data_IF_439430069393
#
_entry.id   IF_439430069393
#
_cell.length_a   1.000
_cell.length_b   1.000
_cell.length_c   1.000
_cell.angle_alpha   90.00
_cell.angle_beta   90.00
_cell.angle_gamma   90.00
#
_symmetry.space_group_name_H-M   'P 1'
#
loop_
_entity.id
_entity.type
_entity.pdbx_description
1 polymer ?
#
# COMPACT_ATOMS: atom_id res chain seq x y z
N UNK A 1 4.42 -53.14 69.94
CA UNK A 1 5.11 -51.61 69.52
C UNK A 1 4.84 -51.82 67.60
N UNK A 2 4.03 -51.42 66.78
CA UNK A 2 3.86 -51.01 65.82
C UNK A 2 3.92 -49.59 65.34
N UNK A 3 5.23 -49.36 64.19
CA UNK A 3 4.86 -48.12 63.94
C UNK A 3 4.21 -47.67 62.76
N UNK A 4 3.67 -46.45 62.77
CA UNK A 4 2.87 -46.12 61.72
C UNK A 4 3.63 -45.21 60.53
N UNK A 5 3.54 -45.91 59.49
CA UNK A 5 4.50 -45.04 58.11
C UNK A 5 3.43 -44.07 57.62
N UNK A 6 4.01 -43.01 57.78
CA UNK A 6 3.51 -41.78 57.22
C UNK A 6 3.70 -41.30 55.79
N UNK A 7 2.82 -42.03 54.55
CA UNK A 7 3.03 -41.55 53.17
C UNK A 7 2.88 -40.37 53.05
N UNK A 8 3.55 -39.37 52.59
CA UNK A 8 3.08 -37.47 52.28
C UNK A 8 2.72 -37.60 50.80
N UNK A 9 1.42 -37.35 50.48
CA UNK A 9 1.41 -37.12 49.73
C UNK A 9 1.96 -36.38 48.71
N UNK A 10 2.72 -36.93 47.12
CA UNK A 10 3.34 -35.59 46.45
C UNK A 10 2.34 -35.04 45.75
N UNK A 11 2.72 -33.50 46.00
CA UNK A 11 1.72 -32.24 45.29
C UNK A 11 2.03 -32.39 43.98
N UNK A 12 1.14 -33.26 43.15
CA UNK A 12 1.39 -32.94 41.82
C UNK A 12 1.37 -31.61 41.01
N UNK A 13 1.91 -30.88 40.55
CA UNK A 13 2.09 -29.54 39.89
C UNK A 13 2.16 -29.68 38.66
N UNK A 14 0.76 -29.13 38.09
CA UNK A 14 0.04 -28.85 36.81
C UNK A 14 1.90 -28.22 36.25
N UNK A 15 1.65 -28.65 35.17
CA UNK A 15 3.22 -27.70 34.25
C UNK A 15 2.46 -27.18 32.86
N UNK A 16 2.22 -26.52 32.98
CA UNK A 16 1.51 -25.67 31.93
C UNK A 16 2.86 -25.71 30.82
N UNK A 17 2.71 -26.80 29.90
CA UNK A 17 3.69 -26.52 28.54
C UNK A 17 2.91 -25.22 27.81
N UNK A 18 3.47 -24.17 27.26
CA UNK A 18 3.80 -23.40 26.88
C UNK A 18 3.65 -23.75 25.10
N UNK A 19 2.79 -23.98 24.43
CA UNK A 19 2.72 -24.01 23.31
C UNK A 19 3.19 -22.99 22.36
N UNK A 20 4.01 -22.32 21.52
CA UNK A 20 3.78 -21.27 20.50
C UNK A 20 2.62 -21.53 19.59
N UNK A 21 1.70 -20.84 19.44
CA UNK A 21 0.80 -21.19 18.23
C UNK A 21 1.06 -19.96 17.08
N UNK A 22 1.73 -20.28 16.00
CA UNK A 22 1.47 -19.40 14.92
C UNK A 22 0.57 -18.95 14.24
N UNK A 23 0.46 -17.38 13.42
CA UNK A 23 -0.42 -16.94 13.45
C UNK A 23 -1.47 -17.93 11.96
N UNK A 24 -2.45 -17.36 11.48
CA UNK A 24 -2.73 -18.12 10.55
C UNK A 24 -2.16 -17.91 8.94
N UNK A 25 -1.66 -18.55 8.09
CA UNK A 25 -0.73 -18.67 6.81
C UNK A 25 -2.33 -19.12 5.50
N UNK A 26 -2.84 -19.07 6.14
CA UNK A 26 -4.12 -19.60 4.93
C UNK A 26 -4.67 -18.36 4.01
N UNK A 27 -4.33 -18.32 2.89
CA UNK A 27 -4.78 -16.75 2.17
C UNK A 27 -3.95 -15.66 2.84
N UNK A 28 -2.40 -16.15 2.78
CA UNK A 28 -1.70 -15.16 3.37
C UNK A 28 -1.34 -13.72 2.20
N UNK A 29 -1.70 -14.41 0.89
CA UNK A 29 -1.32 -12.89 -0.34
C UNK A 29 -2.37 -12.23 -0.12
N UNK A 30 -3.73 -12.26 0.05
CA UNK A 30 -4.47 -11.62 0.18
C UNK A 30 -4.68 -10.38 0.73
N UNK A 31 -4.13 -10.67 2.09
CA UNK A 31 -4.19 -9.81 3.52
C UNK A 31 -3.07 -9.19 4.03
N UNK A 32 -1.55 -9.93 2.96
CA UNK A 32 -0.17 -9.60 3.39
C UNK A 32 0.04 -7.71 3.71
N UNK A 33 -0.60 -6.85 2.61
CA UNK A 33 -0.61 -5.54 2.31
C UNK A 33 -1.38 -4.85 3.57
N UNK A 34 -2.53 -5.61 4.21
CA UNK A 34 -3.25 -4.76 4.74
C UNK A 34 -2.97 -5.11 6.63
N UNK A 35 -1.98 -6.27 6.82
CA UNK A 35 -1.63 -7.11 7.97
C UNK A 35 -0.67 -5.69 8.23
N UNK A 36 -0.90 -5.96 10.15
CA UNK A 36 -0.05 -5.24 10.47
C UNK A 36 1.52 -5.14 10.52
N UNK A 37 2.60 -4.67 10.71
CA UNK A 37 3.87 -4.90 10.51
C UNK A 37 4.52 -5.36 11.68
N UNK A 38 3.51 -5.62 12.95
CA UNK A 38 4.46 -6.46 13.75
C UNK A 38 3.76 -7.99 13.42
N UNK A 39 2.68 -8.28 13.00
CA UNK A 39 2.05 -9.67 12.73
C UNK A 39 3.24 -10.13 11.56
N UNK A 40 3.23 -8.82 10.20
CA UNK A 40 3.89 -9.82 9.04
C UNK A 40 5.62 -10.00 9.60
N UNK A 41 6.49 -9.17 10.69
CA UNK A 41 7.77 -9.54 11.43
C UNK A 41 7.54 -10.92 11.85
N UNK A 42 6.31 -11.26 12.61
CA UNK A 42 6.48 -12.13 13.49
C UNK A 42 6.00 -13.36 12.40
N UNK A 43 5.17 -13.73 11.55
CA UNK A 43 5.00 -14.43 10.55
C UNK A 43 6.70 -14.44 9.83
N UNK A 44 7.48 -13.79 9.47
CA UNK A 44 8.05 -13.91 8.80
C UNK A 44 9.41 -14.25 9.43
N UNK A 45 9.73 -14.26 10.83
CA UNK A 45 10.31 -14.70 12.10
C UNK A 45 10.06 -16.39 11.84
N UNK A 46 8.86 -16.87 12.01
CA UNK A 46 8.29 -17.87 12.39
C UNK A 46 8.64 -18.72 10.99
N UNK A 47 8.60 -18.82 9.80
CA UNK A 47 8.54 -18.94 8.58
C UNK A 47 9.94 -19.46 8.11
N UNK A 48 10.90 -18.03 8.82
CA UNK A 48 12.63 -18.15 8.66
C UNK A 48 12.98 -19.61 9.67
N UNK A 49 12.89 -19.33 10.49
CA UNK A 49 13.11 -20.55 11.75
C UNK A 49 12.26 -21.90 11.08
N UNK A 50 11.51 -21.70 11.02
CA UNK A 50 10.88 -23.24 10.31
C UNK A 50 11.70 -23.87 8.99
N UNK A 51 11.84 -23.19 8.16
CA UNK A 51 12.85 -23.38 7.02
C UNK A 51 14.13 -23.81 6.83
N UNK A 52 14.72 -23.37 8.18
CA UNK A 52 16.33 -23.62 8.21
C UNK A 52 15.79 -25.49 9.12
N UNK A 53 15.00 -26.30 9.46
CA UNK A 53 14.31 -27.84 9.70
C UNK A 53 14.16 -28.13 8.28
N UNK A 54 13.68 -29.20 8.14
CA UNK A 54 13.07 -29.98 6.76
C UNK A 54 11.85 -29.81 6.52
N UNK A 55 11.97 -29.39 5.46
CA UNK A 55 10.88 -28.60 4.27
C UNK A 55 9.94 -29.80 4.01
N UNK A 56 9.80 -31.06 4.06
CA UNK A 56 8.71 -31.74 4.57
C UNK A 56 7.75 -31.96 5.64
N UNK A 57 8.23 -31.36 6.54
CA UNK A 57 7.57 -31.09 7.94
C UNK A 57 6.42 -29.63 7.61
N UNK A 58 7.18 -28.85 6.70
CA UNK A 58 5.99 -27.75 6.33
C UNK A 58 4.82 -28.21 5.58
N UNK A 59 3.62 -27.60 6.31
CA UNK A 59 2.66 -27.46 5.58
C UNK A 59 2.34 -26.76 4.39
N UNK A 60 1.44 -27.07 3.47
CA UNK A 60 1.24 -26.84 2.06
C UNK A 60 1.34 -25.08 1.92
N UNK A 61 0.18 -24.76 3.20
CA UNK A 61 0.01 -23.19 3.06
C UNK A 61 0.95 -22.32 3.76
N UNK A 62 2.14 -22.68 4.44
CA UNK A 62 3.15 -22.31 4.73
C UNK A 62 4.23 -22.61 3.93
N UNK A 63 4.54 -23.05 3.36
CA UNK A 63 4.65 -23.34 1.95
C UNK A 63 4.29 -22.32 0.82
N UNK A 64 3.35 -21.90 0.62
CA UNK A 64 2.70 -21.29 0.07
C UNK A 64 2.92 -19.64 0.38
N UNK A 65 3.10 -19.76 1.51
CA UNK A 65 3.36 -18.34 2.28
C UNK A 65 4.81 -18.00 2.23
N UNK A 66 5.50 -18.64 2.25
CA UNK A 66 7.40 -18.84 2.78
C UNK A 66 7.51 -18.46 1.08
N UNK A 67 6.86 -18.99 0.06
CA UNK A 67 6.75 -18.65 -1.19
C UNK A 67 6.22 -17.08 -1.69
N UNK A 68 5.49 -16.48 -1.04
CA UNK A 68 5.16 -15.13 -1.33
C UNK A 68 5.68 -14.29 -0.53
N UNK A 69 6.09 -14.30 0.68
CA UNK A 69 7.24 -13.58 1.03
C UNK A 69 8.02 -13.75 0.42
N UNK A 70 8.89 -14.66 -0.02
CA UNK A 70 10.01 -14.44 -0.78
C UNK A 70 9.62 -13.56 -2.33
N UNK A 71 9.09 -13.93 -3.10
CA UNK A 71 8.86 -13.63 -4.48
C UNK A 71 7.79 -12.72 -4.89
N UNK A 72 6.55 -12.79 -4.13
CA UNK A 72 5.22 -12.32 -4.04
C UNK A 72 5.36 -10.80 -4.40
N UNK A 73 4.35 -10.03 -4.62
CA UNK A 73 4.29 -8.84 -5.24
C UNK A 73 3.68 -7.81 -3.91
N UNK A 74 5.06 -7.98 -3.16
CA UNK A 74 4.79 -6.92 -2.14
C UNK A 74 5.95 -5.99 -2.66
N UNK A 75 6.10 -5.36 -1.29
CA UNK A 75 7.30 -3.69 -1.21
C UNK A 75 7.38 -3.68 -2.76
N UNK A 76 8.75 -3.64 -2.97
CA UNK A 76 9.32 -2.85 -4.12
C UNK A 76 8.67 -3.69 -5.72
N UNK A 77 7.84 -5.24 -4.96
CA UNK A 77 7.52 -5.69 -6.18
C UNK A 77 6.05 -5.90 -6.25
N UNK A 78 5.35 -4.76 -5.46
CA UNK A 78 3.79 -4.59 -5.68
C UNK A 78 3.95 -3.82 -6.55
N UNK A 79 2.40 -3.92 -7.13
CA UNK A 79 1.83 -3.38 -8.42
C UNK A 79 1.61 -2.03 -7.75
N UNK A 80 2.14 -1.10 -8.13
CA UNK A 80 1.70 0.08 -7.64
C UNK A 80 0.80 0.69 -8.21
N UNK A 81 -0.47 0.35 -8.30
CA UNK A 81 -1.65 0.76 -8.92
C UNK A 81 -1.51 2.21 -8.80
N UNK A 82 -0.69 3.36 -8.43
CA UNK A 82 -0.79 4.88 -8.75
C UNK A 82 0.95 4.97 -8.46
N UNK A 83 1.62 4.36 -9.65
CA UNK A 83 2.64 5.23 -9.99
C UNK A 83 2.21 6.15 -11.47
N UNK A 84 2.30 7.19 -10.51
CA UNK A 84 2.78 8.45 -11.12
C UNK A 84 3.97 8.29 -11.75
N UNK A 85 3.91 7.81 -12.90
CA UNK A 85 5.10 7.72 -13.70
C UNK A 85 5.65 9.02 -13.93
N UNK A 86 6.92 9.18 -14.20
CA UNK A 86 7.59 10.48 -13.87
C UNK A 86 7.07 11.22 -15.00
N UNK A 87 6.95 10.55 -15.84
CA UNK A 87 5.93 10.78 -17.42
C UNK A 87 4.91 11.03 -17.80
N UNK A 88 4.17 10.20 -16.72
CA UNK A 88 2.61 11.13 -16.89
C UNK A 88 2.68 12.05 -16.18
N UNK A 89 3.72 12.54 -15.01
CA UNK A 89 3.45 14.05 -14.33
C UNK A 89 3.82 14.69 -15.47
N UNK A 90 4.68 14.93 -16.50
CA UNK A 90 5.38 15.48 -17.64
C UNK A 90 4.18 15.78 -18.10
N UNK A 91 3.54 14.91 -19.04
CA UNK A 91 2.71 15.15 -19.65
C UNK A 91 1.20 16.14 -19.06
N UNK A 92 1.02 15.49 -18.02
CA UNK A 92 0.12 16.52 -16.95
C UNK A 92 0.20 17.45 -17.59
N UNK A 93 1.62 18.43 -17.05
CA UNK A 93 2.44 19.39 -16.96
C UNK A 93 2.15 20.02 -18.26
N UNK A 94 2.50 19.70 -18.98
CA UNK A 94 2.84 20.20 -20.45
C UNK A 94 1.52 20.60 -20.85
N UNK A 95 0.37 19.07 -20.82
CA UNK A 95 -1.26 19.90 -21.47
C UNK A 95 -1.93 20.87 -20.09
N UNK A 96 -1.76 21.08 -18.93
CA UNK A 96 -2.17 21.81 -18.32
C UNK A 96 -1.70 23.33 -18.20
N UNK A 97 -0.11 23.29 -18.94
CA UNK A 97 0.33 24.78 -19.15
C UNK A 97 -0.11 25.50 -20.86
N UNK A 98 -0.27 24.41 -21.32
CA UNK A 98 -0.70 24.90 -22.71
C UNK A 98 -2.28 25.28 -22.43
N UNK A 99 -3.32 24.65 -21.79
CA UNK A 99 -4.55 24.79 -21.62
C UNK A 99 -4.66 26.03 -21.21
N UNK A 100 -4.22 26.59 -20.09
CA UNK A 100 -4.08 27.71 -19.21
C UNK A 100 -3.65 28.57 -19.88
N UNK A 101 -2.23 28.52 -20.98
CA UNK A 101 -1.13 29.61 -21.91
C UNK A 101 -2.94 29.84 -22.95
N UNK A 102 -3.61 29.08 -23.59
CA UNK A 102 -4.28 29.13 -24.45
C UNK A 102 -5.56 30.15 -23.57
N UNK A 103 -6.03 29.84 -22.88
CA UNK A 103 -6.96 30.32 -21.74
C UNK A 103 -6.59 31.77 -21.60
N UNK A 104 -5.69 32.37 -21.31
CA UNK A 104 -5.48 33.52 -20.64
C UNK A 104 -5.18 34.29 -22.04
N UNK A 105 -4.70 33.22 -23.30
CA UNK A 105 -4.62 34.44 -24.89
C UNK A 105 -6.09 34.61 -24.76
N UNK A 106 -7.08 33.75 -24.91
CA UNK A 106 -8.31 33.52 -25.23
C UNK A 106 -9.08 34.54 -24.32
N UNK A 107 -9.01 35.38 -23.10
CA UNK A 107 -9.35 35.78 -22.59
C UNK A 107 -8.98 37.37 -23.13
N UNK A 108 -7.82 37.49 -23.10
CA UNK A 108 -7.44 38.91 -23.65
C UNK A 108 -7.73 39.31 -24.85
N UNK A 109 -8.05 38.32 -25.58
CA UNK A 109 -8.10 38.51 -27.13
C UNK A 109 -9.84 39.43 -27.30
N UNK A 110 -10.62 38.40 -26.30
CA UNK A 110 -11.98 38.89 -26.00
C UNK A 110 -12.16 40.62 -25.59
N UNK A 111 -11.46 40.44 -24.74
CA UNK A 111 -11.27 42.16 -24.15
C UNK A 111 -10.56 43.21 -24.98
N UNK A 112 -9.74 42.71 -25.95
CA UNK A 112 -8.97 43.85 -26.86
C UNK A 112 -10.38 44.14 -28.09
N UNK A 113 -10.96 42.93 -28.88
CA UNK A 113 -12.06 43.19 -29.33
C UNK A 113 -13.47 44.16 -29.24
N UNK A 114 -13.73 43.88 -27.62
CA UNK A 114 -14.59 44.63 -27.29
C UNK A 114 -14.24 46.11 -27.36
N UNK A 115 -13.15 46.52 -27.08
CA UNK A 115 -12.25 47.87 -27.60
C UNK A 115 -12.26 48.32 -28.53
N UNK A 116 -11.59 47.41 -29.44
CA UNK A 116 -12.01 47.77 -30.76
C UNK A 116 -13.04 48.14 -31.16
N UNK A 117 -14.10 47.22 -30.94
CA UNK A 117 -15.53 48.21 -31.47
C UNK A 117 -16.44 49.00 -30.87
N UNK A 118 -15.78 49.24 -29.40
CA UNK A 118 -15.88 50.56 -29.37
C UNK A 118 -15.14 51.84 -30.07
N UNK A 119 -14.11 52.14 -30.14
CA UNK A 119 -13.32 52.55 -31.00
C UNK A 119 -14.13 52.68 -32.68
N UNK A 120 -14.12 51.98 -33.18
CA UNK A 120 -14.90 51.21 -34.12
C UNK A 120 -16.16 51.92 -34.21
N UNK A 121 -16.79 52.32 -33.60
CA UNK A 121 -18.51 53.03 -33.25
C UNK A 121 -18.07 54.12 -33.40
N UNK A 122 -17.02 54.52 -32.59
CA UNK A 122 -16.84 56.24 -32.17
C UNK A 122 -16.42 56.61 -33.63
N UNK A 123 -15.44 56.34 -34.56
CA UNK A 123 -14.85 56.51 -35.51
C UNK A 123 -15.81 56.97 -36.78
N UNK A 124 -17.03 55.69 -36.65
CA UNK A 124 -18.06 56.00 -37.67
C UNK A 124 -18.76 56.57 -37.09
N UNK A 125 -19.20 57.24 -35.94
CA UNK A 125 -20.12 58.62 -35.73
C UNK A 125 -19.52 60.07 -36.18
N UNK A 126 -18.14 59.98 -35.82
CA UNK A 126 -17.38 60.78 -35.69
C UNK A 126 -17.15 61.18 -37.73
N UNK A 127 -17.72 60.21 -38.42
CA UNK A 127 -17.42 60.56 -40.17
C UNK A 127 -18.49 60.61 -40.52
N UNK A 128 -19.76 60.40 -39.94
CA UNK A 128 -21.19 60.78 -40.22
C UNK A 128 -21.75 62.08 -39.73
N UNK A 129 -20.84 62.89 -38.64
CA UNK A 129 -21.46 64.74 -38.90
C UNK A 129 -20.24 65.31 -39.67
#
# INVERSE_FOLDING_TARGET
MWARVTLKPLARRSASSLSYTPPSMVDLPSRWSTMNPQLQEEITEYLTWKMEDSWKLMTVDELKASYYISYGQWGPRGKTDIQLTPTMLIWKGLFSTLLFTALGVSLINLKRDKHMDKALNGLQRNSSE
#
